data_IF_103087295495
#
_entry.id   IF_103087295495
#
_cell.length_a   1.000
_cell.length_b   1.000
_cell.length_c   1.000
_cell.angle_alpha   90.00
_cell.angle_beta   90.00
_cell.angle_gamma   90.00
#
_symmetry.space_group_name_H-M   'P 1'
#
loop_
_entity.id
_entity.type
_entity.pdbx_description
1 polymer ?
#
# COMPACT_ATOMS: atom_id res chain seq x y z
N UNK A 1 -4.05 -3.90 -5.70
CA UNK A 1 -3.73 -2.55 -6.31
C UNK A 1 -3.77 -1.38 -5.87
N UNK A 2 -2.87 -0.66 -5.16
CA UNK A 2 -2.34 0.70 -4.79
C UNK A 2 -4.08 1.58 -5.33
N UNK A 3 -4.14 2.28 -4.59
CA UNK A 3 -5.23 3.37 -5.16
C UNK A 3 -4.64 4.52 -5.55
N UNK A 4 -3.67 5.15 -5.32
CA UNK A 4 -2.65 5.66 -5.74
C UNK A 4 -2.39 5.90 -7.84
N UNK A 5 -2.16 4.45 -8.00
CA UNK A 5 -1.79 4.01 -9.34
C UNK A 5 -3.18 3.90 -10.72
N UNK A 6 -4.50 4.05 -9.71
CA UNK A 6 -5.64 3.93 -10.25
C UNK A 6 -5.78 5.51 -10.51
N UNK A 7 -4.81 6.63 -10.01
CA UNK A 7 -5.13 7.66 -10.64
C UNK A 7 -4.24 7.96 -11.88
N UNK A 8 -2.99 7.40 -11.48
CA UNK A 8 -2.15 7.87 -13.07
C UNK A 8 -2.77 7.58 -14.54
N UNK A 9 -3.66 6.25 -14.24
CA UNK A 9 -4.32 5.77 -15.62
C UNK A 9 -4.97 7.12 -16.39
N UNK A 10 -4.79 8.27 -16.10
CA UNK A 10 -5.47 9.29 -16.86
C UNK A 10 -4.25 10.38 -17.32
N UNK A 11 -2.62 10.25 -17.38
CA UNK A 11 -2.26 10.74 -17.76
C UNK A 11 -2.26 12.45 -17.85
N UNK A 12 -2.23 13.06 -16.31
CA UNK A 12 -2.17 14.29 -15.69
C UNK A 12 -1.43 14.33 -14.95
N UNK A 13 -0.28 15.54 -14.52
CA UNK A 13 0.45 15.14 -13.45
C UNK A 13 -0.27 15.53 -12.54
N UNK A 14 0.59 14.59 -11.54
CA UNK A 14 -0.37 14.33 -10.09
C UNK A 14 0.23 15.29 -9.19
N UNK A 15 -0.52 16.12 -8.23
CA UNK A 15 0.16 16.76 -7.42
C UNK A 15 -1.09 16.23 -5.95
N UNK A 16 -0.51 15.15 -5.57
CA UNK A 16 -0.89 14.47 -4.35
C UNK A 16 -0.50 15.41 -3.38
N UNK A 17 -1.10 15.92 -2.35
CA UNK A 17 -0.95 16.71 -1.24
C UNK A 17 -1.34 15.55 0.18
N UNK A 18 -0.59 14.88 0.30
CA UNK A 18 -1.46 13.97 1.35
C UNK A 18 -1.13 14.92 2.85
N UNK A 19 -1.92 14.75 3.68
CA UNK A 19 -2.08 15.32 4.97
C UNK A 19 -2.17 13.86 6.27
N UNK A 20 -1.09 13.23 6.15
CA UNK A 20 -1.04 12.03 7.19
C UNK A 20 -1.01 13.01 8.72
N UNK A 21 -2.05 12.13 9.52
CA UNK A 21 -2.30 12.08 10.53
C UNK A 21 -1.80 10.74 11.51
N UNK A 22 -0.61 10.13 11.52
CA UNK A 22 -0.84 9.09 11.62
C UNK A 22 -0.63 9.63 13.28
N UNK A 23 -2.07 8.99 13.80
CA UNK A 23 -2.08 8.45 15.49
C UNK A 23 -1.85 7.23 15.81
N UNK A 24 -0.15 7.16 15.93
CA UNK A 24 0.51 5.94 16.72
C UNK A 24 -0.06 5.78 17.52
N UNK A 25 -1.06 5.36 18.56
CA UNK A 25 -0.97 4.85 19.41
C UNK A 25 -0.35 3.80 19.92
N UNK A 26 0.65 3.46 19.69
CA UNK A 26 1.63 2.96 20.58
C UNK A 26 1.35 2.37 21.89
N UNK A 27 -0.18 1.84 22.05
CA UNK A 27 -0.66 1.20 23.01
C UNK A 27 0.86 0.39 23.59
N UNK A 28 1.37 0.79 24.94
CA UNK A 28 2.47 -0.59 25.49
C UNK A 28 1.65 -1.84 25.53
N UNK A 29 0.00 -2.01 25.73
CA UNK A 29 -1.04 -3.24 25.77
C UNK A 29 -1.10 -3.75 24.85
N UNK A 30 0.14 -4.26 24.47
CA UNK A 30 0.68 -5.98 23.99
C UNK A 30 1.79 -6.19 23.60
N UNK A 31 2.95 -5.50 24.57
CA UNK A 31 3.97 -6.04 24.23
C UNK A 31 4.11 -7.73 25.13
N UNK A 32 4.17 -8.72 24.09
CA UNK A 32 4.40 -10.07 24.33
C UNK A 32 5.13 -10.34 24.61
N UNK A 33 5.82 -10.18 25.88
CA UNK A 33 6.97 -10.42 27.23
C UNK A 33 6.78 -11.49 27.03
N UNK A 34 6.69 -12.93 26.51
CA UNK A 34 6.84 -14.05 26.50
C UNK A 34 8.73 -14.16 25.85
N UNK A 35 9.42 -14.40 27.19
CA UNK A 35 10.85 -14.46 27.87
C UNK A 35 11.19 -15.59 26.82
N UNK A 36 12.47 -15.20 26.28
CA UNK A 36 13.88 -16.21 25.53
C UNK A 36 13.61 -15.09 24.43
N UNK A 37 14.81 -14.67 24.27
CA UNK A 37 15.51 -13.98 23.11
C UNK A 37 14.54 -13.18 22.13
N UNK A 38 14.39 -12.22 22.63
CA UNK A 38 13.39 -10.86 21.76
C UNK A 38 14.47 -10.36 20.82
N UNK A 39 15.63 -11.16 19.72
CA UNK A 39 16.03 -10.40 18.82
C UNK A 39 15.23 -9.45 18.55
N UNK A 40 16.17 -8.21 18.70
CA UNK A 40 15.81 -6.59 18.43
C UNK A 40 15.02 -6.74 17.06
N UNK A 41 13.33 -6.59 17.02
CA UNK A 41 12.61 -6.70 16.22
C UNK A 41 13.13 -5.20 14.81
N UNK A 42 13.55 -5.61 13.82
CA UNK A 42 13.84 -4.86 13.06
C UNK A 42 13.10 -3.55 12.30
N UNK A 43 12.64 -2.66 13.05
CA UNK A 43 11.06 -1.74 12.66
C UNK A 43 11.50 -0.39 11.71
N UNK A 44 11.02 -0.51 10.65
CA UNK A 44 10.74 0.43 9.18
C UNK A 44 9.74 1.65 9.27
N UNK A 45 10.45 2.84 8.80
CA UNK A 45 9.51 3.57 8.83
C UNK A 45 8.40 3.56 7.96
N UNK A 46 6.96 4.17 7.91
CA UNK A 46 5.89 4.04 7.50
C UNK A 46 5.64 5.47 6.86
N UNK A 47 6.32 5.09 5.39
CA UNK A 47 6.03 6.25 4.24
C UNK A 47 5.01 5.83 3.64
N UNK A 48 4.10 6.55 3.09
CA UNK A 48 2.79 7.18 2.55
C UNK A 48 2.27 6.32 1.18
N UNK A 49 3.38 5.96 0.47
CA UNK A 49 2.59 5.40 -0.70
C UNK A 49 3.04 3.60 -0.63
N UNK A 50 4.15 3.22 0.43
CA UNK A 50 4.46 2.04 0.28
C UNK A 50 4.42 1.57 1.47
N UNK A 51 4.11 0.14 1.90
CA UNK A 51 3.63 -0.10 2.94
C UNK A 51 4.97 -0.26 3.91
N UNK A 52 5.24 -0.91 5.05
CA UNK A 52 5.90 -1.40 5.83
C UNK A 52 6.33 -2.88 5.75
N UNK A 53 7.94 -3.71 5.40
CA UNK A 53 7.62 -4.69 5.34
C UNK A 53 8.03 -5.56 6.57
N UNK A 54 8.10 -4.92 7.47
CA UNK A 54 7.76 -5.79 9.37
C UNK A 54 6.45 -5.42 9.61
N UNK A 55 5.47 -7.05 10.01
CA UNK A 55 4.92 -7.21 11.13
C UNK A 55 4.31 -5.91 12.35
N UNK A 56 3.18 -4.99 11.75
CA UNK A 56 3.63 -4.46 12.87
C UNK A 56 2.03 -4.09 13.60
N UNK A 57 1.39 -3.77 14.70
CA UNK A 57 0.33 -3.19 15.46
C UNK A 57 0.11 -1.94 15.04
N UNK A 58 -0.56 -1.52 14.21
CA UNK A 58 -0.73 0.00 13.69
C UNK A 58 -2.19 0.08 12.97
N UNK A 59 -2.88 1.44 13.76
CA UNK A 59 -3.98 2.04 12.64
C UNK A 59 -3.00 3.26 12.05
N UNK A 60 -3.57 3.27 10.68
CA UNK A 60 -3.62 4.10 9.68
C UNK A 60 -4.63 4.97 9.20
N UNK A 61 -4.43 6.08 9.01
CA UNK A 61 -5.81 6.95 8.56
C UNK A 61 -4.95 8.03 7.27
N UNK A 62 -5.03 7.75 6.05
CA UNK A 62 -4.68 8.61 4.61
C UNK A 62 -5.92 9.23 4.42
N UNK A 63 -5.03 10.69 4.09
CA UNK A 63 -6.42 11.26 3.37
C UNK A 63 -5.53 11.96 1.92
N UNK A 64 -6.51 11.81 0.78
CA UNK A 64 -5.73 12.22 -0.88
C UNK A 64 -7.03 13.02 -1.10
N UNK A 65 -6.54 13.71 -2.31
CA UNK A 65 -7.35 14.41 -3.00
C UNK A 65 -6.53 14.30 -4.49
N UNK A 66 -7.53 14.35 -5.42
CA UNK A 66 -7.13 15.07 -6.89
C UNK A 66 -8.28 15.53 -7.85
N UNK A 67 -7.72 16.80 -8.03
CA UNK A 67 -8.84 17.69 -8.77
C UNK A 67 -8.02 18.64 -9.86
N UNK A 68 -9.04 18.44 -11.15
CA UNK A 68 -8.92 18.65 -12.37
C UNK A 68 -10.07 19.88 -13.04
N UNK A 69 -10.45 20.17 -14.25
CA UNK A 69 -11.26 20.76 -14.74
C UNK A 69 -12.77 19.27 -14.91
N UNK A 70 -12.26 18.36 -15.18
CA UNK A 70 -12.82 17.04 -15.69
C UNK A 70 -13.05 16.34 -14.64
N UNK A 71 -12.88 16.66 -12.93
CA UNK A 71 -12.50 15.35 -12.71
C UNK A 71 -12.05 15.83 -10.96
N UNK A 72 -12.90 15.98 -9.96
CA UNK A 72 -12.83 16.33 -8.36
C UNK A 72 -12.69 14.61 -7.78
N UNK A 73 -11.43 14.31 -7.40
CA UNK A 73 -11.56 12.99 -6.04
C UNK A 73 -11.26 13.42 -5.09
N UNK A 74 -11.22 12.65 -3.96
CA UNK A 74 -11.43 12.48 -2.27
C UNK A 74 -10.81 11.46 -2.12
N UNK A 75 -10.11 10.85 -1.46
CA UNK A 75 -10.29 9.25 -1.05
C UNK A 75 -9.49 9.66 0.62
N UNK A 76 -10.28 8.68 1.33
CA UNK A 76 -9.96 8.84 2.69
C UNK A 76 -9.45 7.19 3.00
N UNK A 77 -8.47 7.07 3.78
CA UNK A 77 -8.18 5.08 3.50
C UNK A 77 -8.04 4.94 4.65
N UNK A 78 -8.65 3.72 5.53
CA UNK A 78 -8.42 3.24 6.63
C UNK A 78 -7.47 1.90 6.53
N UNK A 79 -6.28 1.97 7.61
CA UNK A 79 -5.30 0.52 7.45
C UNK A 79 -5.66 0.20 9.09
N UNK A 80 -5.62 -1.01 9.60
CA UNK A 80 -5.44 -1.71 10.59
C UNK A 80 -4.45 -2.61 10.12
N UNK A 81 -3.32 -3.02 10.91
CA UNK A 81 -2.62 -3.72 10.81
C UNK A 81 -2.39 -4.71 12.21
N UNK A 82 -2.04 -6.13 12.52
CA UNK A 82 -2.15 -6.49 13.91
C UNK A 82 -0.90 -7.72 13.77
N UNK A 83 0.07 -7.80 14.44
CA UNK A 83 1.19 -8.52 14.48
C UNK A 83 1.12 -9.42 15.59
N UNK A 84 0.83 -10.70 15.28
CA UNK A 84 0.35 -11.96 16.02
C UNK A 84 1.75 -12.30 16.99
N UNK A 85 2.74 -11.78 15.74
CA UNK A 85 4.31 -12.19 16.61
C UNK A 85 5.23 -11.60 15.81
N UNK A 86 6.44 -11.76 16.21
CA UNK A 86 7.23 -10.57 15.35
C UNK A 86 7.29 -11.32 13.57
N UNK A 87 7.19 -12.34 13.18
CA UNK A 87 7.27 -12.97 11.87
C UNK A 87 5.47 -13.09 10.99
N UNK A 88 4.57 -12.32 11.81
CA UNK A 88 3.46 -12.64 11.06
C UNK A 88 2.30 -11.97 11.90
N UNK A 89 1.29 -11.15 10.88
CA UNK A 89 0.40 -9.92 11.03
C UNK A 89 -0.81 -10.09 9.96
N UNK A 90 -1.82 -9.50 9.99
CA UNK A 90 -2.74 -9.55 9.49
C UNK A 90 -2.61 -8.05 9.36
N UNK A 91 -3.33 -7.13 8.07
CA UNK A 91 -3.39 -6.55 7.64
C UNK A 91 -4.87 -6.05 7.08
N UNK A 92 -5.63 -5.24 7.50
CA UNK A 92 -7.11 -4.86 6.50
C UNK A 92 -6.98 -3.38 6.04
N UNK A 93 -7.18 -3.21 4.91
CA UNK A 93 -7.69 -1.63 4.43
C UNK A 93 -8.40 -1.72 3.31
N UNK A 94 -9.15 -0.70 3.74
CA UNK A 94 -10.71 0.14 3.76
C UNK A 94 -10.68 1.33 3.17
N UNK A 95 -10.37 1.31 1.71
CA UNK A 95 -10.63 3.01 1.13
C UNK A 95 -11.47 3.03 0.52
N UNK A 96 -12.06 4.74 1.25
CA UNK A 96 -13.22 4.93 1.07
C UNK A 96 -13.14 6.37 -0.38
N UNK A 97 -14.07 6.06 -0.87
CA UNK A 97 -13.26 7.21 -2.23
C UNK A 97 -14.84 8.05 -2.54
N UNK A 98 -14.67 9.69 -2.92
CA UNK A 98 -15.48 10.15 -3.37
C UNK A 98 -15.10 11.18 -4.74
N UNK A 99 -16.05 11.11 -5.63
CA UNK A 99 -15.86 11.00 -7.14
C UNK A 99 -16.68 11.85 -7.63
N UNK A 100 -16.08 13.07 -8.45
CA UNK A 100 -17.29 14.16 -9.03
C UNK A 100 -16.68 14.59 -10.51
N UNK A 101 -17.34 14.17 -11.27
CA UNK A 101 -16.80 14.45 -12.65
C UNK A 101 -17.85 15.60 -12.94
N UNK A 102 -17.47 16.44 -14.28
CA UNK A 102 -17.30 17.75 -14.35
C UNK A 102 -19.14 17.50 -15.04
N UNK A 103 -19.80 18.48 -14.43
CA UNK A 103 -21.40 18.82 -14.57
C UNK A 103 -21.83 17.12 -14.38
N UNK A 104 -21.32 16.52 -13.54
CA UNK A 104 -22.48 15.03 -12.80
C UNK A 104 -22.18 15.80 -11.47
N UNK A 105 -23.70 14.58 -10.96
CA UNK A 105 -23.02 14.49 -9.11
C UNK A 105 -22.16 13.74 -8.50
N UNK A 106 -21.60 14.43 -7.51
CA UNK A 106 -20.37 13.43 -6.41
C UNK A 106 -21.48 12.28 -6.16
N UNK A 107 -20.67 11.28 -6.50
CA UNK A 107 -20.79 9.94 -5.46
C UNK A 107 -19.70 9.67 -4.60
N UNK A 108 -19.88 8.81 -3.79
CA UNK A 108 -19.08 7.72 -2.70
C UNK A 108 -19.09 6.47 -2.27
N UNK A 109 -18.82 6.16 -2.31
CA UNK A 109 -18.48 4.57 -1.62
C UNK A 109 -17.35 4.07 -1.42
N UNK A 110 -17.20 2.95 -0.99
CA UNK A 110 -16.20 2.09 -0.19
C UNK A 110 -15.16 1.88 -1.88
N UNK A 111 -14.29 1.67 -1.84
CA UNK A 111 -13.68 1.14 -3.20
C UNK A 111 -13.36 -0.52 -2.96
N UNK A 112 -13.04 -1.32 -3.48
CA UNK A 112 -12.05 -2.59 -3.60
C UNK A 112 -11.27 -2.28 -1.98
N UNK A 113 -11.44 -3.14 -0.96
CA UNK A 113 -10.58 -3.40 0.31
C UNK A 113 -9.38 -4.50 0.34
N UNK A 114 -8.68 -4.43 1.02
CA UNK A 114 -7.72 -5.23 0.82
C UNK A 114 -7.60 -6.48 2.01
N UNK A 115 -6.90 -7.20 2.42
CA UNK A 115 -6.62 -8.02 3.30
C UNK A 115 -5.42 -8.28 3.57
N UNK A 116 -4.07 -8.88 3.69
CA UNK A 116 -3.08 -9.21 3.91
C UNK A 116 -2.83 -9.97 4.75
N UNK A 117 -2.16 -11.05 5.03
CA UNK A 117 -1.47 -11.93 5.27
C UNK A 117 0.25 -11.86 5.19
N UNK A 118 0.63 -10.99 6.07
CA UNK A 118 2.41 -11.01 5.88
C UNK A 118 3.07 -11.61 6.74
N UNK A 119 4.36 -11.93 6.63
CA UNK A 119 5.22 -13.33 6.32
C UNK A 119 6.56 -12.74 6.86
N UNK A 120 7.32 -12.68 8.01
CA UNK A 120 8.91 -12.41 7.71
C UNK A 120 9.29 -13.76 7.96
N UNK A 121 10.26 -14.36 6.59
CA UNK A 121 10.84 -15.61 6.33
C UNK A 121 12.46 -15.42 7.10
N UNK A 122 13.21 -14.17 7.22
CA UNK A 122 14.31 -13.83 7.78
C UNK A 122 14.56 -12.06 8.43
N UNK A 123 15.21 -12.18 9.48
CA UNK A 123 15.36 -11.21 9.72
C UNK A 123 16.54 -11.09 10.91
N UNK A 124 17.71 -10.15 9.86
CA UNK A 124 19.28 -10.08 10.85
C UNK A 124 19.12 -8.91 11.04
N UNK A 125 18.94 -8.43 12.36
CA UNK A 125 18.85 -7.32 12.94
C UNK A 125 20.56 -6.41 13.23
N UNK A 126 21.78 -7.11 12.69
CA UNK A 126 23.18 -6.87 12.58
C UNK A 126 22.98 -6.46 11.23
N UNK A 127 22.84 -6.92 10.85
CA UNK A 127 22.92 -6.26 9.13
C UNK A 127 21.82 -5.07 8.46
N UNK A 128 20.95 -5.15 9.41
CA UNK A 128 19.43 -4.01 9.62
C UNK A 128 18.78 -4.83 8.11
N UNK A 129 18.77 -6.72 7.60
CA UNK A 129 17.95 -6.84 6.59
C UNK A 129 16.94 -7.52 7.21
N UNK A 130 15.76 -7.37 6.31
CA UNK A 130 14.47 -8.38 6.84
C UNK A 130 14.04 -8.79 5.34
N UNK A 131 13.77 -9.76 4.97
CA UNK A 131 13.08 -10.70 3.58
C UNK A 131 11.70 -11.00 4.35
N UNK A 132 10.64 -10.76 3.35
CA UNK A 132 9.69 -11.02 4.16
C UNK A 132 8.89 -11.14 2.53
N UNK A 133 7.00 -11.66 2.92
CA UNK A 133 5.91 -12.02 1.63
C UNK A 133 4.91 -11.99 2.22
N UNK A 134 4.16 -12.34 1.72
CA UNK A 134 2.50 -13.12 1.62
C UNK A 134 1.41 -12.91 1.08
N UNK A 135 0.47 -12.66 1.31
CA UNK A 135 -0.99 -12.88 0.39
C UNK A 135 -1.87 -11.69 0.51
N UNK A 136 -2.27 -10.97 -0.22
CA UNK A 136 -3.12 -10.17 -0.29
C UNK A 136 -4.65 -10.21 -1.19
N UNK A 137 -5.19 -9.81 -0.55
CA UNK A 137 -6.69 -10.39 -0.70
C UNK A 137 -7.69 -9.29 -1.36
N UNK A 138 -7.87 -8.65 -2.19
CA UNK A 138 -9.00 -7.81 -2.80
C UNK A 138 -9.94 -8.36 -2.48
N UNK A 139 -10.90 -7.47 -1.62
CA UNK A 139 -12.30 -7.61 -1.45
C UNK A 139 -13.24 -6.81 -2.55
N UNK A 140 -14.47 -7.49 -2.78
CA UNK A 140 -15.36 -6.71 -3.67
C UNK A 140 -16.39 -6.12 -2.94
N UNK A 141 -15.97 -5.01 -2.21
CA UNK A 141 -16.32 -3.87 -1.28
C UNK A 141 -16.61 -2.61 -2.36
N UNK A 142 -16.72 -2.68 -3.64
CA UNK A 142 -16.54 -1.62 -4.15
C UNK A 142 -18.32 -1.56 -4.76
N UNK A 143 -18.46 -0.44 -6.00
CA UNK A 143 -19.71 -0.22 -6.64
C UNK A 143 -19.31 -0.12 -8.48
N UNK A 144 -19.75 -1.17 -8.69
CA UNK A 144 -19.52 -0.58 -10.54
C UNK A 144 -20.68 0.17 -10.95
N UNK A 145 -21.85 0.76 -10.33
CA UNK A 145 -22.72 1.33 -10.52
C UNK A 145 -22.30 2.76 -10.20
N UNK A 146 -21.46 3.21 -9.40
CA UNK A 146 -20.52 4.26 -9.01
C UNK A 146 -19.31 4.90 -9.81
N UNK A 147 -18.86 3.23 -10.51
CA UNK A 147 -17.63 3.19 -10.84
C UNK A 147 -16.13 3.71 -9.94
N UNK A 148 -16.57 3.19 -8.77
CA UNK A 148 -16.00 3.12 -7.45
C UNK A 148 -15.23 1.64 -7.00
N UNK A 149 -14.63 1.39 -7.52
CA UNK A 149 -13.68 -0.03 -7.28
C UNK A 149 -14.77 -1.24 -8.14
N UNK A 150 -14.56 -2.67 -7.05
CA UNK A 150 -14.94 -3.61 -8.21
C UNK A 150 -16.27 -4.16 -6.69
N UNK A 151 -17.56 -4.60 -7.34
CA UNK A 151 -18.37 -5.34 -6.16
C UNK A 151 -18.51 -7.02 -6.46
N UNK A 152 -17.52 -7.42 -7.08
CA UNK A 152 -17.56 -8.96 -7.74
C UNK A 152 -15.94 -9.45 -7.98
N UNK A 153 -15.19 -8.66 -8.24
CA UNK A 153 -14.32 -8.95 -8.61
C UNK A 153 -13.17 -9.10 -7.31
N UNK A 154 -12.44 -10.50 -7.12
CA UNK A 154 -11.42 -11.01 -5.89
C UNK A 154 -9.78 -10.88 -6.61
N UNK A 155 -8.90 -10.22 -6.12
CA UNK A 155 -7.45 -10.07 -6.57
C UNK A 155 -7.05 -10.57 -5.84
N UNK A 156 -6.42 -11.60 -6.18
CA UNK A 156 -5.28 -12.42 -5.12
C UNK A 156 -3.98 -11.90 -5.39
N UNK A 157 -3.20 -11.23 -4.40
CA UNK A 157 -2.07 -10.86 -5.04
C UNK A 157 -0.79 -11.63 -3.69
N UNK A 158 -0.16 -12.68 -4.49
CA UNK A 158 1.23 -13.12 -3.85
C UNK A 158 2.36 -11.66 -4.04
N UNK A 159 2.88 -11.52 -2.26
CA UNK A 159 4.06 -10.91 -2.60
C UNK A 159 5.06 -11.33 -2.30
N UNK A 160 6.24 -10.49 -2.20
CA UNK A 160 7.98 -10.64 -1.68
C UNK A 160 8.26 -8.73 -1.55
N UNK A 161 8.54 -8.96 -0.27
CA UNK A 161 9.54 -7.67 0.55
C UNK A 161 10.77 -7.80 0.80
N UNK A 162 11.55 -7.02 1.07
CA UNK A 162 12.40 -6.51 1.69
C UNK A 162 12.86 -5.19 2.51
N UNK A 163 13.58 -5.08 3.56
CA UNK A 163 13.51 -4.30 3.83
C UNK A 163 15.22 -4.05 4.30
N UNK A 164 16.16 -3.06 4.15
CA UNK A 164 17.52 -2.91 5.06
C UNK A 164 17.35 -1.67 5.70
N UNK A 165 17.93 -1.68 6.23
CA UNK A 165 18.06 0.18 7.55
C UNK A 165 19.67 -0.17 7.83
N UNK A 166 20.72 0.59 7.44
CA UNK A 166 21.86 0.93 7.48
C UNK A 166 22.35 2.52 7.67
N UNK A 167 22.79 2.38 8.76
CA UNK A 167 23.45 4.21 9.31
C UNK A 167 22.37 5.11 9.45
N UNK A 168 22.22 5.88 8.54
CA UNK A 168 21.15 7.01 8.18
C UNK A 168 20.25 6.63 6.95
N UNK A 169 20.60 5.37 6.35
CA UNK A 169 19.45 4.98 5.17
C UNK A 169 18.74 4.11 5.85
N UNK A 170 17.80 3.86 5.15
CA UNK A 170 16.37 2.59 4.99
C UNK A 170 15.88 2.94 3.89
N UNK A 171 15.90 1.43 3.37
CA UNK A 171 15.08 1.13 1.64
C UNK A 171 14.14 -0.10 2.33
N UNK A 172 12.87 0.10 1.50
CA UNK A 172 12.00 -0.95 1.39
C UNK A 172 11.36 -0.99 0.20
N UNK A 173 11.56 -2.68 0.00
CA UNK A 173 10.92 -2.57 -1.42
C UNK A 173 9.90 -4.00 -1.90
N UNK A 174 9.08 -3.74 -2.25
CA UNK A 174 7.98 -4.74 -2.47
C UNK A 174 8.12 -5.40 -3.93
N UNK A 175 7.46 -6.67 -4.39
CA UNK A 175 6.86 -7.23 -5.97
C UNK A 175 5.74 -8.06 -5.25
N UNK A 176 5.21 -7.71 -6.10
CA UNK A 176 3.39 -8.16 -6.51
C UNK A 176 2.93 -8.98 -7.57
N UNK A 177 2.19 -10.23 -7.75
CA UNK A 177 1.63 -10.72 -8.76
C UNK A 177 0.08 -10.24 -8.17
N UNK A 178 -0.69 -9.26 -9.27
CA UNK A 178 -1.98 -9.68 -8.77
C UNK A 178 -2.56 -10.43 -10.25
N UNK A 179 -3.29 -11.74 -9.32
CA UNK A 179 -4.59 -12.42 -10.37
C UNK A 179 -5.89 -12.42 -9.77
N UNK A 180 -6.08 -11.62 -11.02
CA UNK A 180 -8.03 -11.10 -10.95
C UNK A 180 -8.33 -13.00 -10.88
N UNK A 181 -9.37 -12.86 -10.03
CA UNK A 181 -10.36 -13.84 -10.08
C UNK A 181 -11.57 -13.42 -10.31
N UNK A 182 -13.06 -14.14 -10.50
CA UNK A 182 -14.08 -14.18 -10.26
C UNK A 182 -14.50 -13.02 -11.19
N UNK A 183 -14.14 -12.57 -12.41
CA UNK A 183 -14.43 -11.82 -13.56
C UNK A 183 -15.79 -12.66 -14.58
N UNK A 184 -16.50 -11.45 -15.04
CA UNK A 184 -17.56 -12.25 -16.23
C UNK A 184 -17.12 -12.75 -17.26
N UNK A 185 -17.58 -14.08 -18.19
CA UNK A 185 -16.87 -14.53 -18.78
C UNK A 185 -16.57 -13.91 -20.04
N UNK A 186 -17.10 -13.07 -20.15
CA UNK A 186 -16.71 -11.97 -21.66
C UNK A 186 -14.90 -11.06 -21.67
N UNK A 187 -14.94 -11.64 -20.01
CA UNK A 187 -13.81 -10.77 -19.73
C UNK A 187 -12.63 -11.54 -19.22
N UNK A 188 -12.74 -12.93 -18.74
CA UNK A 188 -12.02 -14.00 -18.55
C UNK A 188 -10.98 -14.23 -19.70
N UNK A 189 -11.15 -13.96 -20.80
CA UNK A 189 -10.32 -14.60 -22.29
C UNK A 189 -9.08 -13.74 -21.79
N UNK A 190 -9.63 -12.33 -21.09
CA UNK A 190 -8.71 -10.80 -21.03
C UNK A 190 -7.76 -11.25 -19.65
N UNK A 191 -7.57 -12.31 -19.00
CA UNK A 191 -6.90 -12.70 -17.55
C UNK A 191 -5.27 -11.87 -17.57
N UNK A 192 -5.54 -10.75 -17.41
CA UNK A 192 -4.20 -10.12 -17.12
C UNK A 192 -3.61 -10.02 -16.19
N UNK A 193 -2.41 -11.09 -16.01
CA UNK A 193 -1.53 -11.01 -15.00
C UNK A 193 -0.94 -9.65 -14.38
N UNK A 194 -0.74 -9.47 -13.59
CA UNK A 194 -0.27 -7.88 -13.08
C UNK A 194 0.87 -8.00 -12.41
N UNK A 195 2.00 -7.13 -12.77
CA UNK A 195 3.41 -7.18 -11.76
C UNK A 195 3.51 -5.46 -11.21
N UNK A 196 3.42 -5.68 -9.73
CA UNK A 196 3.52 -4.80 -8.87
C UNK A 196 4.61 -4.27 -8.58
N UNK A 197 5.31 -3.83 -8.29
CA UNK A 197 6.58 -3.32 -7.86
C UNK A 197 6.57 -1.69 -6.95
N UNK A 198 6.69 -1.71 -5.92
CA UNK A 198 6.61 -0.34 -4.91
C UNK A 198 7.71 -0.72 -4.17
N UNK A 199 8.66 0.96 -4.04
CA UNK A 199 9.91 0.88 -2.80
C UNK A 199 10.12 2.15 -2.23
N UNK A 200 10.66 2.49 -0.94
CA UNK A 200 10.89 3.75 -0.40
C UNK A 200 12.72 3.84 -0.33
N UNK A 201 13.05 5.31 -0.28
CA UNK A 201 14.16 5.44 0.19
C UNK A 201 14.04 6.48 1.08
N UNK A 202 15.16 6.28 2.48
CA UNK A 202 14.66 6.99 3.51
C UNK A 202 15.72 7.33 4.05
N UNK A 203 15.87 8.64 4.26
CA UNK A 203 17.35 9.54 4.56
C UNK A 203 17.46 10.06 6.22
N UNK A 204 17.71 9.54 6.95
CA UNK A 204 18.06 10.64 8.22
C UNK A 204 18.82 12.31 8.14
N UNK A 205 18.42 13.17 7.33
CA UNK A 205 19.35 14.15 7.46
C UNK A 205 19.80 15.13 8.91
N UNK A 206 18.54 14.70 9.90
CA UNK A 206 18.64 15.01 11.18
C UNK A 206 18.04 14.25 11.83
N UNK A 207 18.48 14.71 13.54
CA UNK A 207 17.56 14.17 14.51
C UNK A 207 16.24 14.15 14.18
N UNK A 208 15.65 15.07 13.08
CA UNK A 208 14.12 15.94 13.07
C UNK A 208 13.48 15.59 11.62
N UNK A 209 14.35 15.50 11.02
CA UNK A 209 14.13 15.42 9.45
C UNK A 209 14.59 14.83 8.68
N UNK A 210 13.85 14.01 7.95
CA UNK A 210 13.81 12.81 6.95
C UNK A 210 13.69 12.77 5.85
N UNK A 211 14.63 12.96 4.63
CA UNK A 211 14.52 13.07 3.27
C UNK A 211 13.51 11.57 3.22
N UNK A 212 12.51 11.37 2.22
CA UNK A 212 12.06 10.66 1.38
C UNK A 212 11.62 10.48 0.32
N UNK A 213 11.67 9.18 -0.60
CA UNK A 213 11.78 9.15 -1.92
C UNK A 213 10.74 7.67 -2.16
N UNK A 214 9.76 7.82 -2.57
CA UNK A 214 8.80 6.82 -2.70
C UNK A 214 8.65 6.24 -4.19
N UNK A 215 8.41 5.56 -4.74
CA UNK A 215 8.15 5.07 -6.28
C UNK A 215 6.96 3.54 -6.22
N UNK A 216 5.92 3.89 -6.71
CA UNK A 216 5.42 2.58 -7.52
C UNK A 216 5.05 2.50 -9.02
N UNK A 217 5.18 1.33 -8.96
CA UNK A 217 4.36 0.96 -10.38
C UNK A 217 3.83 -0.12 -10.88
N UNK A 218 3.36 -0.30 -11.88
CA UNK A 218 2.78 -1.71 -11.83
C UNK A 218 2.69 -1.75 -13.60
N UNK A 219 2.74 -2.98 -14.44
CA UNK A 219 2.88 -3.62 -15.80
C UNK A 219 2.17 -4.78 -15.60
N UNK A 220 1.37 -4.86 -16.64
CA UNK A 220 0.37 -6.12 -17.25
C UNK A 220 1.50 -7.36 -17.95
N UNK A 221 1.65 -8.46 -17.56
CA UNK A 221 2.44 -9.40 -17.83
C UNK A 221 2.32 -9.91 -19.23
N UNK A 222 0.81 -10.49 -18.36
CA UNK A 222 0.15 -11.30 -19.54
C UNK A 222 -1.35 -10.41 -20.40
N UNK A 223 -1.35 -10.44 -21.95
CA UNK A 223 -2.35 -9.78 -22.47
C UNK A 223 -2.22 -9.50 -23.81
N UNK A 224 -3.07 -9.08 -24.69
CA UNK A 224 -2.76 -8.37 -26.05
C UNK A 224 -2.17 -6.46 -25.67
N UNK A 225 -2.64 -6.10 -24.53
CA UNK A 225 -2.50 -4.56 -24.21
C UNK A 225 -1.29 -4.46 -22.80
N UNK A 226 -0.74 -3.82 -23.53
CA UNK A 226 0.92 -3.46 -22.32
C UNK A 226 -0.04 -2.20 -22.04
N UNK A 227 -0.22 -2.41 -20.64
CA UNK A 227 0.03 -1.03 -20.01
C UNK A 227 0.68 -0.71 -18.48
N UNK A 228 1.96 0.27 -18.68
CA UNK A 228 2.29 0.66 -17.85
C UNK A 228 1.89 1.76 -16.82
N UNK A 229 2.19 1.70 -15.52
CA UNK A 229 1.96 2.93 -14.91
C UNK A 229 3.25 3.31 -13.74
N UNK A 230 3.88 4.34 -13.54
CA UNK A 230 4.78 4.90 -12.66
C UNK A 230 4.54 6.01 -12.01
N UNK A 231 4.45 5.71 -10.87
CA UNK A 231 4.74 7.06 -9.58
C UNK A 231 6.02 7.63 -8.76
N UNK A 232 6.40 8.50 -8.49
CA UNK A 232 7.54 8.79 -7.40
C UNK A 232 6.82 10.01 -7.12
N UNK A 233 7.29 9.89 -5.92
CA UNK A 233 6.90 10.71 -5.07
C UNK A 233 8.03 10.64 -3.84
N UNK A 234 8.25 12.55 -4.01
CA UNK A 234 9.39 12.84 -2.94
C UNK A 234 9.02 13.42 -1.24
N UNK A 235 9.39 13.14 -0.69
CA UNK A 235 8.83 13.72 0.55
C UNK A 235 9.26 14.00 1.67
N UNK A 236 8.79 14.84 2.87
CA UNK A 236 9.89 15.11 4.17
C UNK A 236 9.38 14.50 5.05
N UNK A 237 9.79 14.44 5.97
CA UNK A 237 8.97 13.78 7.34
C UNK A 237 9.71 14.24 8.58
N UNK A 238 9.30 15.05 9.53
CA UNK A 238 9.50 15.80 10.38
C UNK A 238 9.10 15.30 11.97
N UNK A 239 9.93 14.74 12.75
CA UNK A 239 9.76 14.44 13.92
C UNK A 239 9.89 15.11 15.03
#
# INVERSE_FOLDING_TARGET
MSPYLEACRYGRHLFAVSLVSSIALSSPALAHDTGHDAHAALHFSHPIVVESPSPDTKVRLDYGFEGSDALDSHMARFEGEYAFAPWISLEVDLPWRRIKEAGGPARSHLDSGEVALKLVGFADPESGLLLGGGLEIGLPTGSARKAIGSSREIEIEPFLDIGLKRGRFELVGFLRFGIPTNKPAEERDAEKLELGYSGSALYHASPRVELLVEFEGSRIVSGEEQENSFLVAPGIKYR
#
